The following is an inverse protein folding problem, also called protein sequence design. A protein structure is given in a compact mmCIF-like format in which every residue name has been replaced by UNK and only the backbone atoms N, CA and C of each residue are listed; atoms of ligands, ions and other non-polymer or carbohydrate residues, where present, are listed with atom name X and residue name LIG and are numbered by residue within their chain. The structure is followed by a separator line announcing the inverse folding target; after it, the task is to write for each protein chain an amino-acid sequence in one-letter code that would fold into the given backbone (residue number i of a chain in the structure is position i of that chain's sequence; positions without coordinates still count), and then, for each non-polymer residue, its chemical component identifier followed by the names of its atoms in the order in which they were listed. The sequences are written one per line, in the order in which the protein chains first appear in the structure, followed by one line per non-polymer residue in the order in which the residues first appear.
data_IF_208184160744
#
_entry.id   IF_208184160744
#
_cell.length_a   1.000
_cell.length_b   1.000
_cell.length_c   1.000
_cell.angle_alpha   90.00
_cell.angle_beta   90.00
_cell.angle_gamma   90.00
#
_symmetry.space_group_name_H-M   'P 1'
#
loop_
_entity.id
_entity.type
_entity.pdbx_description
1 polymer ?
#
# COMPACT_ATOMS: atom_id res chain seq x y z
N UNK A 1 10.90 -8.60 4.74
CA UNK A 1 10.78 -7.52 3.36
C UNK A 1 9.86 -6.29 3.62
N UNK A 2 10.59 -5.69 2.66
CA UNK A 2 9.81 -3.97 2.88
C UNK A 2 8.60 -4.05 1.73
N UNK A 3 7.33 -3.58 1.77
CA UNK A 3 6.52 -3.21 1.47
C UNK A 3 5.99 -2.07 1.06
N UNK A 4 5.82 -1.50 -0.04
CA UNK A 4 5.20 -0.21 -0.27
C UNK A 4 3.88 -0.20 -0.93
N UNK A 5 2.96 0.53 -0.27
CA UNK A 5 1.34 0.42 -0.23
C UNK A 5 0.96 1.58 -1.18
N UNK A 6 1.21 1.82 -2.14
CA UNK A 6 0.59 3.38 -2.76
C UNK A 6 -0.94 3.71 -2.36
N UNK A 7 -0.74 4.85 -1.54
CA UNK A 7 -2.11 5.32 -1.05
C UNK A 7 -2.55 7.18 -1.55
N UNK A 8 -1.72 7.63 -2.54
CA UNK A 8 -1.77 9.12 -2.73
C UNK A 8 -3.12 9.16 -3.09
N UNK A 9 -3.90 8.59 -3.80
CA UNK A 9 -5.03 8.98 -4.80
C UNK A 9 -5.88 9.69 -3.95
N UNK A 10 -6.75 10.77 -4.73
CA UNK A 10 -7.81 11.79 -4.32
C UNK A 10 -9.25 10.53 -3.94
N UNK A 11 -9.25 9.67 -4.85
CA UNK A 11 -10.41 8.67 -4.80
C UNK A 11 -11.50 9.83 -4.97
N UNK A 12 -11.36 10.28 -6.43
CA UNK A 12 -12.86 10.72 -6.76
C UNK A 12 -13.89 10.69 -7.07
N UNK A 13 -14.20 9.32 -6.77
CA UNK A 13 -15.19 8.48 -7.47
C UNK A 13 -16.02 8.31 -6.28
N UNK A 14 -15.27 8.40 -5.01
CA UNK A 14 -16.22 8.32 -3.59
C UNK A 14 -16.55 9.43 -3.41
N UNK A 15 -16.24 10.53 -3.75
CA UNK A 15 -17.58 11.90 -3.12
C UNK A 15 -18.31 11.59 -2.90
N UNK A 16 -19.57 12.11 -1.80
CA UNK A 16 -18.70 13.00 -1.08
C UNK A 16 -17.94 12.55 0.28
N UNK A 17 -17.99 11.61 0.68
CA UNK A 17 -17.02 10.68 1.72
C UNK A 17 -15.17 11.15 1.52
N UNK A 18 -14.85 11.24 0.50
CA UNK A 18 -13.36 11.45 0.90
C UNK A 18 -13.34 13.41 0.06
N UNK A 19 -14.33 14.07 0.31
CA UNK A 19 -14.23 15.31 0.82
C UNK A 19 -13.53 15.65 2.41
N UNK A 20 -14.29 14.99 2.99
CA UNK A 20 -13.35 14.98 4.14
C UNK A 20 -12.35 14.12 4.50
N UNK A 21 -12.31 12.90 4.45
CA UNK A 21 -11.15 11.83 4.70
C UNK A 21 -10.18 11.30 3.38
N UNK A 22 -9.70 10.97 3.24
CA UNK A 22 -8.94 10.61 2.42
C UNK A 22 -9.26 8.69 2.29
N UNK A 23 -9.00 8.71 0.56
CA UNK A 23 -9.92 7.66 0.44
C UNK A 23 -9.29 6.13 1.25
N UNK A 24 -7.78 6.19 1.72
CA UNK A 24 -7.18 5.04 2.29
C UNK A 24 -8.00 4.50 4.00
N UNK A 25 -8.03 5.93 4.53
CA UNK A 25 -9.01 5.83 5.93
C UNK A 25 -10.34 5.86 5.80
N UNK A 26 -10.89 5.38 4.94
CA UNK A 26 -12.67 5.09 4.83
C UNK A 26 -12.83 4.19 5.44
N UNK A 27 -14.09 4.04 6.89
CA UNK A 27 -14.04 2.42 7.00
C UNK A 27 -14.36 1.37 5.95
N UNK A 28 -13.90 0.14 6.77
CA UNK A 28 -14.45 -1.16 5.78
C UNK A 28 -14.32 -1.92 6.89
N UNK A 29 -15.97 -2.64 7.07
CA UNK A 29 -15.74 -3.37 8.32
C UNK A 29 -15.07 -2.82 9.99
N UNK A 30 -14.65 -3.44 10.40
CA UNK A 30 -13.75 -3.11 11.44
C UNK A 30 -12.47 -2.13 11.60
N UNK A 31 -12.42 -1.94 10.11
CA UNK A 31 -11.09 -1.14 10.08
C UNK A 31 -10.95 -0.34 8.76
N UNK A 32 -9.70 0.63 8.80
CA UNK A 32 -9.68 1.23 7.64
C UNK A 32 -9.12 0.64 5.89
N UNK A 33 -9.80 1.14 5.14
CA UNK A 33 -9.46 0.40 4.18
C UNK A 33 -7.80 -0.12 3.98
N UNK A 34 -6.83 1.32 4.29
CA UNK A 34 -5.29 1.22 4.29
C UNK A 34 -5.31 0.21 5.64
N UNK A 35 -5.36 -0.15 6.65
CA UNK A 35 -5.37 -1.51 7.30
C UNK A 35 -5.95 -2.59 6.76
N UNK A 36 -6.64 -2.82 6.46
CA UNK A 36 -7.33 -4.08 5.88
C UNK A 36 -6.40 -4.75 4.45
N UNK A 37 -5.93 -4.09 3.94
CA UNK A 37 -4.15 -3.98 2.83
C UNK A 37 -3.22 -4.40 3.56
N UNK A 38 -3.01 -3.94 4.97
CA UNK A 38 -1.85 -3.81 5.65
C UNK A 38 -2.06 -5.39 6.21
N UNK A 39 -2.90 -5.35 7.55
CA UNK A 39 -3.35 -6.67 7.75
C UNK A 39 -3.53 -7.94 6.86
N UNK A 40 -3.93 -8.12 5.81
CA UNK A 40 -3.84 -8.68 4.54
C UNK A 40 -2.63 -9.42 4.77
N UNK A 41 -1.21 -9.07 4.93
CA UNK A 41 -0.02 -9.50 4.65
C UNK A 41 0.41 -10.48 5.71
N UNK A 42 1.31 -11.42 5.28
CA UNK A 42 1.77 -12.18 6.23
C UNK A 42 2.71 -11.24 7.25
N UNK A 43 2.49 -11.36 8.61
CA UNK A 43 3.37 -10.58 9.66
C UNK A 43 4.88 -10.91 9.73
N UNK A 44 4.68 -12.66 9.53
CA UNK A 44 6.23 -13.51 9.55
C UNK A 44 7.25 -12.61 8.16
N UNK A 45 6.32 -12.41 6.77
CA UNK A 45 7.34 -12.24 6.14
C UNK A 45 7.73 -10.41 6.09
N UNK A 46 7.02 -9.80 6.38
CA UNK A 46 6.83 -8.04 6.58
C UNK A 46 7.28 -7.44 7.89
N UNK A 47 8.61 -6.73 7.29
CA UNK A 47 9.83 -6.25 8.46
C UNK A 47 8.99 -4.51 8.68
N UNK A 48 8.56 -4.07 7.13
CA UNK A 48 8.23 -2.41 7.64
C UNK A 48 7.42 -2.22 6.45
N UNK A 49 6.25 -1.35 6.42
CA UNK A 49 5.38 -0.92 5.35
C UNK A 49 5.33 0.66 4.97
N UNK A 50 5.86 1.02 3.84
CA UNK A 50 5.91 2.42 3.61
C UNK A 50 4.90 2.51 2.71
N UNK A 51 3.96 3.83 3.27
CA UNK A 51 3.04 4.38 2.49
C UNK A 51 3.48 5.42 1.90
N UNK A 52 3.17 5.43 0.42
CA UNK A 52 3.57 6.31 -0.36
C UNK A 52 1.74 7.33 -0.35
N UNK A 53 1.94 8.49 0.27
CA UNK A 53 0.82 9.57 0.48
C UNK A 53 0.75 10.42 0.33
N UNK A 54 -0.65 10.78 -0.38
CA UNK A 54 -0.99 12.57 -1.14
C UNK A 54 -1.72 13.02 -0.55
N UNK A 55 -2.93 12.84 -0.99
CA UNK A 55 -4.03 13.67 -0.36
C UNK A 55 -4.26 13.72 0.82
N UNK A 56 -4.39 15.05 1.87
CA UNK A 56 -4.80 14.41 2.96
C UNK A 56 -3.85 13.57 4.09
N UNK A 57 -2.26 13.25 3.34
CA UNK A 57 -1.38 12.51 4.25
C UNK A 57 -1.25 12.15 5.82
N UNK A 58 -1.39 13.92 5.86
CA UNK A 58 -1.38 14.07 7.69
C UNK A 58 -2.56 13.49 8.54
N UNK A 59 -3.53 13.33 7.89
CA UNK A 59 -4.39 12.70 8.40
C UNK A 59 -4.30 10.74 8.41
N UNK A 60 -3.44 10.42 7.36
CA UNK A 60 -2.74 8.90 7.25
C UNK A 60 -2.20 8.94 8.48
N UNK A 61 -1.17 9.75 8.25
CA UNK A 61 -0.16 9.25 9.21
C UNK A 61 -0.32 10.13 10.86
N UNK A 62 -1.89 10.52 11.30
CA UNK A 62 -1.81 10.77 12.30
C UNK A 62 -2.30 9.33 13.18
N UNK A 63 -3.61 8.83 11.65
CA UNK A 63 -3.95 7.33 12.24
C UNK A 63 -3.43 6.47 12.88
N UNK A 64 -2.04 6.34 11.79
CA UNK A 64 -1.09 5.42 12.30
C UNK A 64 -0.44 5.63 13.59
N UNK A 65 -0.11 6.50 13.95
CA UNK A 65 0.63 6.86 15.20
C UNK A 65 0.08 6.91 16.01
N UNK A 66 -1.40 7.09 16.26
CA UNK A 66 -2.22 6.34 17.25
C UNK A 66 -2.18 4.90 17.40
N UNK A 67 -2.05 4.16 16.55
CA UNK A 67 -1.99 2.81 16.68
C UNK A 67 -1.13 1.71 16.99
N UNK A 68 -1.28 0.81 17.49
CA UNK A 68 0.35 -0.28 18.14
C UNK A 68 0.21 -1.10 16.97
N UNK A 69 0.92 -1.27 15.82
CA UNK A 69 1.00 -1.73 14.75
C UNK A 69 2.18 -2.83 15.30
N UNK A 70 1.92 -4.14 14.21
CA UNK A 70 2.95 -5.00 14.39
C UNK A 70 3.73 -4.93 13.37
N UNK A 71 4.02 -3.66 12.59
CA UNK A 71 4.97 -3.24 11.72
C UNK A 71 5.24 -2.13 12.07
N UNK A 72 6.88 -1.58 11.53
CA UNK A 72 7.02 -0.50 11.33
C UNK A 72 6.49 0.17 10.11
N UNK A 73 5.76 1.25 10.31
CA UNK A 73 5.34 2.27 9.16
C UNK A 73 5.89 3.18 8.60
N UNK A 74 6.25 3.61 7.62
CA UNK A 74 7.24 4.96 7.33
C UNK A 74 5.78 5.03 6.01
N UNK A 75 5.91 6.57 6.30
CA UNK A 75 4.80 7.43 5.47
C UNK A 75 5.40 8.46 4.45
N UNK A 76 5.62 8.14 3.51
CA UNK A 76 6.55 8.79 2.48
C UNK A 76 5.21 10.10 1.26
N UNK A 77 5.17 11.12 1.82
CA UNK A 77 4.42 12.32 1.60
C UNK A 77 4.71 12.76 -0.37
N UNK A 78 3.80 12.36 -1.09
CA UNK A 78 3.30 12.71 -2.16
C UNK A 78 3.19 14.41 -2.47
N UNK A 79 3.88 15.22 -2.71
CA UNK A 79 3.75 16.62 -2.54
C UNK A 79 2.81 17.47 -3.75
N UNK A 80 2.66 16.31 -4.70
CA UNK A 80 1.69 16.48 -6.61
C UNK A 80 1.73 14.99 -6.54
N UNK A 81 0.84 15.02 -7.56
CA UNK A 81 0.09 13.50 -8.14
C UNK A 81 1.69 13.45 -9.18
N UNK A 82 2.02 12.00 -8.54
CA UNK A 82 3.65 11.67 -9.19
C UNK A 82 2.79 10.56 -10.42
N UNK A 83 1.75 10.12 -10.33
CA UNK A 83 1.30 8.66 -10.99
C UNK A 83 1.41 7.09 -10.16
N UNK A 84 1.69 6.69 -10.48
CA UNK A 84 1.98 4.64 -9.69
C UNK A 84 3.34 4.67 -9.83
N UNK A 85 4.03 4.85 -11.36
CA UNK A 85 5.35 4.97 -11.25
C UNK A 85 6.20 6.11 -10.33
N UNK A 86 6.05 7.14 -10.29
CA UNK A 86 6.49 8.54 -9.64
C UNK A 86 6.23 8.27 -8.18
N UNK A 87 5.10 7.76 -7.74
CA UNK A 87 5.17 7.63 -6.30
C UNK A 87 6.07 6.59 -5.98
N UNK A 88 6.22 4.85 -6.62
CA UNK A 88 6.87 4.54 -6.80
C UNK A 88 8.68 5.20 -6.04
N UNK A 89 8.87 5.73 -7.18
CA UNK A 89 10.26 6.28 -7.05
C UNK A 89 10.72 7.52 -5.99
N UNK A 90 9.53 7.90 -5.69
CA UNK A 90 9.22 9.08 -4.76
C UNK A 90 9.69 7.94 -3.43
N UNK A 91 9.79 7.05 -2.71
CA UNK A 91 9.72 5.63 -1.68
C UNK A 91 11.28 5.15 -2.13
N UNK A 92 11.91 5.76 -3.25
CA UNK A 92 13.74 4.90 -3.53
C UNK A 92 14.39 4.91 -1.96
N UNK A 93 14.76 6.25 -1.59
CA UNK A 93 15.58 6.33 -0.82
C UNK A 93 15.12 5.22 0.79
N UNK A 94 14.05 4.60 0.66
CA UNK A 94 12.72 4.38 1.83
C UNK A 94 13.34 2.81 1.59
N UNK A 95 13.31 2.14 0.28
CA UNK A 95 13.42 1.01 -0.05
C UNK A 95 14.71 0.41 -0.19
N UNK A 96 15.61 -0.36 0.48
CA UNK A 96 16.71 -1.25 1.09
C UNK A 96 17.16 -2.66 -0.12
N UNK A 97 16.18 -3.31 -1.01
CA UNK A 97 16.26 -4.18 -1.61
C UNK A 97 14.76 -4.74 -2.25
N UNK A 98 15.11 -6.17 -2.33
CA UNK A 98 13.54 -6.88 -3.13
C UNK A 98 12.18 -6.26 -1.89
N UNK A 99 11.65 -5.43 -2.34
CA UNK A 99 9.96 -5.62 -2.26
C UNK A 99 8.91 -5.75 -2.82
N UNK A 100 7.66 -5.90 -1.88
CA UNK A 100 6.53 -6.21 -2.70
C UNK A 100 5.77 -4.64 -3.09
N UNK A 101 5.21 -4.39 -3.87
CA UNK A 101 4.04 -3.04 -4.15
C UNK A 101 2.85 -3.60 -4.26
N UNK A 102 1.83 -3.06 -3.71
CA UNK A 102 0.13 -3.23 -3.55
C UNK A 102 -0.26 -1.55 -3.58
N UNK A 103 -1.28 -1.80 -4.69
CA UNK A 103 -2.50 -0.80 -4.18
C UNK A 103 -2.66 -0.69 -3.10
N UNK A 104 -3.12 0.43 -2.54
CA UNK A 104 -3.63 0.94 -0.95
C UNK A 104 -5.11 0.46 -0.90
N UNK A 105 -6.22 0.50 -1.88
CA UNK A 105 -7.82 -0.08 -2.06
C UNK A 105 -7.55 -1.00 -3.11
N UNK A 106 -6.68 -2.40 -2.82
CA UNK A 106 -7.16 -3.49 -3.37
C UNK A 106 -6.52 -4.67 -2.15
N UNK A 107 -7.82 -5.26 -1.48
CA UNK A 107 -7.51 -6.58 -1.06
C UNK A 107 -7.21 -6.86 -1.74
N UNK A 108 -6.13 -8.28 -1.58
CA UNK A 108 -5.74 -9.13 -2.51
C UNK A 108 -5.64 -10.89 -1.73
N UNK A 109 -5.90 -11.79 -1.70
CA UNK A 109 -5.62 -13.27 -1.71
C UNK A 109 -4.47 -13.61 -2.46
N UNK A 110 -3.87 -12.77 -2.84
CA UNK A 110 -2.44 -13.09 -3.20
C UNK A 110 -1.24 -13.44 -2.13
N UNK A 111 -0.67 -14.68 -2.48
CA UNK A 111 0.03 -15.61 -1.53
C UNK A 111 1.60 -14.85 -2.18
N UNK A 112 2.16 -13.76 -0.81
CA UNK A 112 3.37 -13.61 -1.39
C UNK A 112 4.52 -13.90 -1.36
N UNK A 113 4.36 -14.85 -0.49
CA UNK A 113 5.65 -15.93 -0.28
C UNK A 113 5.79 -16.71 -1.76
N UNK A 114 4.54 -17.53 -2.25
CA UNK A 114 4.71 -18.05 -3.58
C UNK A 114 5.48 -16.96 -4.71
N UNK A 115 5.19 -15.82 -4.69
CA UNK A 115 5.03 -14.64 -5.73
C UNK A 115 6.92 -14.58 -5.45
N UNK A 116 7.04 -14.11 -4.03
CA UNK A 116 8.78 -13.74 -3.81
C UNK A 116 9.45 -15.27 -4.20
N UNK A 117 9.23 -16.36 -4.03
CA UNK A 117 9.73 -17.57 -4.88
C UNK A 117 10.09 -17.62 -5.84
N UNK A 118 8.80 -17.47 -6.76
CA UNK A 118 8.96 -16.82 -8.10
C UNK A 118 9.68 -16.09 -8.94
N UNK A 119 9.89 -14.69 -8.03
CA UNK A 119 11.11 -13.70 -8.29
C UNK A 119 12.03 -14.21 -8.33
N UNK A 120 12.54 -14.86 -7.33
CA UNK A 120 13.91 -15.26 -6.91
C UNK A 120 14.49 -16.49 -7.62
N UNK A 121 13.80 -17.29 -7.86
CA UNK A 121 14.14 -18.48 -9.05
C UNK A 121 13.93 -17.68 -9.99
N UNK A 122 13.67 -16.56 -10.59
CA UNK A 122 13.58 -16.48 -12.10
C UNK A 122 14.49 -15.62 -12.32
N UNK A 123 14.58 -15.23 -10.91
CA UNK A 123 15.91 -13.40 -11.81
C UNK A 123 15.57 -12.60 -11.93
N UNK A 124 14.58 -12.50 -12.52
CA UNK A 124 13.76 -11.27 -13.36
C UNK A 124 13.58 -9.54 -12.18
N UNK A 125 13.52 -8.26 -12.59
CA UNK A 125 14.12 -7.38 -12.02
C UNK A 125 12.71 -6.78 -11.87
N UNK A 126 11.83 -7.50 -12.03
CA UNK A 126 10.07 -7.98 -11.15
C UNK A 126 9.41 -8.84 -11.30
N UNK A 127 8.47 -9.56 -11.13
CA UNK A 127 7.13 -10.21 -10.64
C UNK A 127 5.85 -9.42 -10.33
N UNK A 128 4.95 -9.77 -11.25
CA UNK A 128 3.88 -9.34 -11.46
C UNK A 128 2.81 -10.05 -10.96
N UNK A 129 1.64 -9.96 -10.17
CA UNK A 129 0.73 -11.20 -9.69
C UNK A 129 -0.58 -10.34 -10.20
N UNK A 130 -0.67 -10.11 -11.32
CA UNK A 130 -2.13 -10.01 -11.80
C UNK A 130 -3.28 -10.09 -11.26
N UNK A 131 -4.61 -9.22 -11.33
CA UNK A 131 -5.69 -9.49 -10.79
C UNK A 131 -6.69 -10.09 -11.91
N UNK A 132 -7.15 -11.27 -12.12
CA UNK A 132 -8.29 -11.53 -13.55
C UNK A 132 -9.66 -10.91 -12.91
N UNK A 133 -10.07 -10.12 -14.21
CA UNK A 133 -11.35 -9.58 -14.26
C UNK A 133 -12.61 -10.49 -14.57
N UNK A 134 -13.40 -11.07 -13.79
CA UNK A 134 -13.85 -11.74 -14.95
C UNK A 134 -15.63 -11.11 -14.68
N UNK A 135 -15.82 -10.53 -16.05
CA UNK A 135 -16.79 -9.81 -16.24
C UNK A 135 -18.19 -10.59 -16.46
N UNK A 136 -18.89 -10.87 -15.59
CA UNK A 136 -20.44 -11.63 -15.11
C UNK A 136 -21.36 -11.01 -16.28
#
# INVERSE_FOLDING_TARGET
MQVVVLAGGIGSRLKPWTNSMPKPLLPMLDRTLLEQVIYSMPPNLVDEVIVAGGYKVDMIKSHFDSLNCDFDITIVNETEPLGTGGALGNCQDYVTGTFACFNGDIISSLDISKLLNLHKNNGGIGSLGPVSYTHL
#
